data_IF_249530153754
#
_entry.id   IF_249530153754
#
_cell.length_a   1.000
_cell.length_b   1.000
_cell.length_c   1.000
_cell.angle_alpha   90.00
_cell.angle_beta   90.00
_cell.angle_gamma   90.00
#
_symmetry.space_group_name_H-M   'P 1'
#
loop_
_entity.id
_entity.type
_entity.pdbx_description
1 polymer ?
#
# COMPACT_ATOMS: atom_id res chain seq x y z
N UNK A 1 -19.09 -53.49 26.76
CA UNK A 1 -18.55 -52.61 25.84
C UNK A 1 -18.28 -51.38 25.90
N UNK A 2 -17.12 -50.59 25.99
CA UNK A 2 -16.89 -49.44 26.08
C UNK A 2 -17.21 -48.52 24.79
N UNK A 3 -18.58 -47.82 24.72
CA UNK A 3 -18.13 -46.91 23.19
C UNK A 3 -17.23 -45.56 24.01
N UNK A 4 -16.28 -45.35 23.39
CA UNK A 4 -15.58 -44.61 23.11
C UNK A 4 -16.29 -43.19 22.42
N UNK A 5 -16.61 -42.55 23.02
CA UNK A 5 -16.89 -41.25 22.60
C UNK A 5 -16.09 -40.35 21.55
N UNK A 6 -15.65 -40.12 20.80
CA UNK A 6 -14.57 -38.99 20.25
C UNK A 6 -15.80 -38.03 20.18
N UNK A 7 -15.29 -36.69 20.92
CA UNK A 7 -15.27 -35.58 21.44
C UNK A 7 -14.68 -34.89 20.05
N UNK A 8 -15.60 -35.41 18.65
CA UNK A 8 -15.04 -33.99 18.08
C UNK A 8 -14.98 -32.29 18.19
N UNK A 9 -13.81 -32.09 18.74
CA UNK A 9 -13.46 -30.45 19.12
C UNK A 9 -13.80 -30.09 17.57
N UNK A 10 -15.28 -29.21 17.23
CA UNK A 10 -14.97 -28.59 16.18
C UNK A 10 -13.97 -27.53 16.59
N UNK A 11 -12.88 -27.03 15.46
CA UNK A 11 -12.14 -26.12 15.27
C UNK A 11 -13.03 -24.87 14.88
N UNK A 12 -13.85 -24.52 15.58
CA UNK A 12 -14.20 -23.06 15.09
C UNK A 12 -13.01 -21.99 14.75
N UNK A 13 -12.77 -22.22 13.13
CA UNK A 13 -11.88 -21.29 12.77
C UNK A 13 -12.77 -19.95 12.58
N UNK A 14 -12.51 -19.19 13.84
CA UNK A 14 -12.96 -17.72 13.56
C UNK A 14 -12.06 -17.18 12.37
N UNK A 15 -12.34 -17.29 11.09
CA UNK A 15 -11.80 -16.33 10.03
C UNK A 15 -11.46 -14.67 10.75
N UNK A 16 -10.69 -14.50 11.03
CA UNK A 16 -9.88 -13.04 11.54
C UNK A 16 -9.84 -13.03 10.17
N UNK A 17 -10.52 -12.09 9.49
CA UNK A 17 -10.03 -11.22 8.17
C UNK A 17 -8.83 -10.81 8.77
N UNK A 18 -7.84 -11.26 7.86
CA UNK A 18 -6.20 -11.23 8.12
C UNK A 18 -6.36 -10.06 7.00
N UNK A 19 -6.28 -9.18 7.57
CA UNK A 19 -5.83 -7.83 6.62
C UNK A 19 -4.89 -8.14 5.67
N UNK A 20 -4.58 -8.58 4.21
CA UNK A 20 -3.34 -8.81 3.47
C UNK A 20 -2.53 -7.53 3.51
N UNK A 21 -1.69 -7.98 4.20
CA UNK A 21 -0.79 -6.80 4.48
C UNK A 21 -0.12 -6.64 2.88
N UNK A 22 0.04 -5.60 2.53
CA UNK A 22 0.25 -5.02 0.93
C UNK A 22 1.32 -5.91 0.46
N UNK A 23 1.14 -6.50 -1.12
CA UNK A 23 2.75 -6.82 -1.46
C UNK A 23 3.40 -6.05 -2.52
N UNK A 24 4.74 -5.91 -1.85
CA UNK A 24 5.33 -4.74 -2.13
C UNK A 24 6.07 -5.22 -4.03
N UNK A 25 6.47 -6.61 -3.86
CA UNK A 25 6.38 -7.20 -5.12
C UNK A 25 5.56 -7.16 -6.60
N UNK A 26 4.14 -6.99 -6.03
CA UNK A 26 3.14 -6.88 -6.67
C UNK A 26 3.15 -5.12 -7.06
N UNK A 27 3.64 -4.13 -6.05
CA UNK A 27 3.39 -2.85 -6.46
C UNK A 27 4.68 -2.45 -7.22
N UNK A 28 5.82 -2.88 -7.67
CA UNK A 28 6.59 -2.79 -7.81
C UNK A 28 5.76 -2.55 -9.40
N UNK A 29 5.14 -3.97 -10.10
CA UNK A 29 4.70 -3.50 -11.56
C UNK A 29 3.65 -2.61 -11.64
N UNK A 30 2.83 -2.25 -10.55
CA UNK A 30 1.72 -1.34 -10.63
C UNK A 30 2.80 0.13 -10.58
N UNK A 31 3.79 0.39 -9.90
CA UNK A 31 4.74 1.13 -9.91
C UNK A 31 4.98 1.91 -11.21
N UNK A 32 5.77 0.77 -12.14
CA UNK A 32 6.21 0.75 -13.46
C UNK A 32 5.33 1.34 -14.61
N UNK A 33 3.79 0.76 -13.94
CA UNK A 33 2.72 1.19 -14.63
C UNK A 33 2.55 2.66 -14.80
N UNK A 34 2.13 3.24 -13.68
CA UNK A 34 1.78 4.43 -13.18
C UNK A 34 2.48 5.64 -12.48
N UNK A 35 3.33 5.16 -11.47
CA UNK A 35 3.73 5.83 -10.27
C UNK A 35 4.81 6.58 -10.65
N UNK A 36 5.68 5.63 -11.51
CA UNK A 36 6.31 6.14 -11.92
C UNK A 36 6.77 7.43 -13.17
N UNK A 37 5.94 7.82 -13.41
CA UNK A 37 5.57 9.22 -14.48
C UNK A 37 6.02 10.88 -13.50
N UNK A 38 5.80 10.36 -12.62
CA UNK A 38 5.96 11.52 -11.33
C UNK A 38 7.14 11.11 -9.61
N UNK A 39 7.17 9.73 -9.57
CA UNK A 39 7.69 9.59 -8.35
C UNK A 39 9.19 9.52 -8.88
N UNK A 40 10.01 9.24 -10.21
CA UNK A 40 11.01 8.62 -10.41
C UNK A 40 12.12 10.14 -10.71
N UNK A 41 11.13 11.16 -11.11
CA UNK A 41 11.93 12.25 -11.04
C UNK A 41 11.69 13.27 -10.34
N UNK A 42 10.60 13.35 -9.80
CA UNK A 42 10.30 13.82 -9.14
C UNK A 42 8.80 15.21 -9.45
N UNK A 43 8.68 15.26 -10.71
CA UNK A 43 7.71 15.83 -11.25
C UNK A 43 6.64 16.54 -10.38
N UNK A 44 6.16 17.76 -10.87
CA UNK A 44 5.13 18.32 -9.86
C UNK A 44 5.05 18.27 -8.02
N UNK A 45 6.56 18.25 -7.77
CA UNK A 45 6.58 18.29 -6.15
C UNK A 45 6.19 16.64 -5.84
N UNK A 46 6.67 15.59 -6.60
CA UNK A 46 6.29 14.36 -5.88
C UNK A 46 7.58 13.47 -5.17
N UNK A 47 7.64 13.39 -4.37
CA UNK A 47 8.88 12.75 -3.62
C UNK A 47 9.68 11.41 -4.38
N UNK A 48 10.38 11.78 -4.69
CA UNK A 48 11.23 10.91 -5.84
C UNK A 48 11.56 9.02 -5.19
N UNK A 49 11.46 8.61 -5.61
CA UNK A 49 11.83 6.70 -5.40
C UNK A 49 12.89 7.07 -4.80
N UNK A 50 13.34 6.01 -3.61
CA UNK A 50 14.47 5.97 -2.93
C UNK A 50 14.63 7.31 -2.18
N UNK A 51 14.15 8.17 -2.51
CA UNK A 51 14.93 9.38 -1.65
C UNK A 51 14.21 9.90 0.11
N UNK A 52 15.38 9.08 0.74
CA UNK A 52 14.55 9.02 2.39
C UNK A 52 14.65 10.19 2.72
N UNK A 53 15.03 11.63 2.36
CA UNK A 53 15.23 12.86 2.96
C UNK A 53 13.51 13.32 2.51
N UNK A 54 13.02 13.13 1.68
CA UNK A 54 12.04 13.58 1.22
C UNK A 54 10.94 12.81 1.71
N UNK A 55 11.08 11.16 2.00
CA UNK A 55 10.06 10.30 2.01
C UNK A 55 9.76 10.43 4.00
N UNK A 56 10.55 11.07 4.39
CA UNK A 56 10.96 10.86 6.23
C UNK A 56 9.65 11.50 6.89
N UNK A 57 9.32 12.52 6.80
CA UNK A 57 8.14 13.20 6.91
C UNK A 57 6.62 12.55 6.97
N UNK A 58 7.14 11.63 5.30
CA UNK A 58 5.93 11.18 5.39
C UNK A 58 5.50 9.85 5.96
N UNK A 59 6.53 9.48 6.35
CA UNK A 59 6.38 7.87 6.65
C UNK A 59 6.11 8.10 8.20
N UNK A 60 6.54 9.07 8.60
CA UNK A 60 6.00 9.63 10.01
C UNK A 60 4.27 9.61 10.41
N UNK A 61 3.63 10.13 8.84
CA UNK A 61 2.26 9.85 9.15
C UNK A 61 1.94 8.54 9.00
N UNK A 62 1.89 7.84 8.64
CA UNK A 62 1.72 6.02 9.08
C UNK A 62 1.60 5.94 7.28
N UNK A 63 1.69 4.57 7.27
CA UNK A 63 1.06 4.10 5.82
C UNK A 63 -0.31 4.10 5.32
N UNK A 64 -1.12 3.69 6.53
CA UNK A 64 -2.26 3.99 6.61
C UNK A 64 -2.75 5.36 5.30
N UNK A 65 -2.17 6.19 6.10
CA UNK A 65 -2.17 7.74 5.32
C UNK A 65 -1.75 7.85 4.22
N UNK A 66 -0.67 7.15 4.17
CA UNK A 66 0.08 7.20 2.99
C UNK A 66 -0.87 6.56 1.74
N UNK A 67 -1.68 5.43 1.68
CA UNK A 67 -2.68 4.57 1.04
C UNK A 67 -3.72 5.32 1.21
N UNK A 68 -4.35 6.37 1.54
CA UNK A 68 -5.38 7.29 1.89
C UNK A 68 -5.16 8.10 0.61
N UNK A 69 -3.80 9.18 0.90
CA UNK A 69 -3.51 9.85 0.04
C UNK A 69 -3.38 9.64 -1.46
N UNK A 70 -2.76 8.20 -1.74
CA UNK A 70 -2.30 8.07 -3.12
C UNK A 70 -3.83 7.13 -4.16
N UNK A 71 -4.98 6.59 -3.04
CA UNK A 71 -6.03 6.53 -3.77
C UNK A 71 -6.97 7.49 -3.53
N UNK A 72 -7.26 8.82 -2.57
CA UNK A 72 -8.27 9.52 -2.93
C UNK A 72 -7.48 11.05 -3.39
N UNK A 73 -6.36 11.24 -3.42
CA UNK A 73 -5.61 12.23 -4.18
C UNK A 73 -5.26 13.36 -3.27
N UNK A 74 -3.55 13.63 -3.00
CA UNK A 74 -3.41 14.61 -2.33
C UNK A 74 -3.08 16.30 -2.53
N UNK A 75 -3.34 17.28 -2.46
CA UNK A 75 -2.74 17.91 -2.22
C UNK A 75 -1.87 18.90 -1.57
N UNK A 76 -0.72 19.11 -1.14
CA UNK A 76 -0.35 19.71 0.00
C UNK A 76 0.66 21.21 -0.79
N UNK A 77 1.54 21.30 0.06
CA UNK A 77 2.75 22.67 0.16
C UNK A 77 3.67 22.13 -1.43
N UNK A 78 4.31 20.61 -1.40
CA UNK A 78 5.04 20.54 -2.51
C UNK A 78 4.64 20.23 -3.86
N UNK A 79 2.76 20.33 -4.01
CA UNK A 79 2.43 19.87 -5.35
C UNK A 79 1.37 18.99 -4.55
N UNK A 80 0.36 18.17 -5.98
CA UNK A 80 -0.71 17.70 -6.34
C UNK A 80 -0.74 16.17 -6.90
N UNK A 81 -1.05 15.53 -6.06
CA UNK A 81 -1.20 13.92 -6.63
C UNK A 81 -2.52 13.53 -7.04
N UNK A 82 -2.96 13.05 -7.99
CA UNK A 82 -4.39 12.93 -8.65
C UNK A 82 -4.97 11.24 -8.43
N UNK A 83 -5.73 11.38 -7.79
CA UNK A 83 -6.33 10.06 -7.41
C UNK A 83 -5.80 9.16 -8.42
N UNK A 84 -5.16 7.58 -7.66
CA UNK A 84 -4.96 6.78 -7.72
C UNK A 84 -3.45 7.19 -9.29
N UNK A 85 -2.84 8.26 -9.01
CA UNK A 85 -2.19 8.61 -10.09
C UNK A 85 -2.57 9.00 -11.41
N UNK A 86 -3.97 8.79 -11.36
CA UNK A 86 -4.82 9.28 -12.55
C UNK A 86 -5.55 7.99 -13.34
N UNK A 87 -5.05 6.82 -12.71
CA UNK A 87 -5.52 5.65 -12.98
C UNK A 87 -6.53 4.75 -12.11
N UNK A 88 -7.97 5.86 -12.25
CA UNK A 88 -9.08 5.51 -11.31
C UNK A 88 -9.35 3.97 -11.48
N UNK A 89 -8.82 3.37 -12.22
CA UNK A 89 -9.20 1.85 -12.57
C UNK A 89 -8.64 1.04 -12.01
N UNK A 90 -7.62 1.19 -11.34
CA UNK A 90 -6.89 0.02 -10.36
C UNK A 90 -7.09 -0.19 -9.09
N UNK A 91 -7.61 -1.02 -8.46
CA UNK A 91 -8.01 -1.17 -7.02
C UNK A 91 -7.32 -0.64 -5.84
N UNK A 92 -7.95 -0.32 -4.85
CA UNK A 92 -7.18 0.18 -3.75
C UNK A 92 -6.21 -0.62 -3.22
N UNK A 93 -6.40 -2.37 -3.10
CA UNK A 93 -5.30 -3.42 -3.44
C UNK A 93 -3.97 -2.66 -3.95
N UNK A 94 -4.30 -2.50 -5.15
CA UNK A 94 -3.18 -2.73 -6.38
C UNK A 94 -2.68 -1.49 -6.16
N UNK A 95 -3.44 -0.10 -4.89
CA UNK A 95 -2.32 1.30 -5.08
C UNK A 95 -1.42 0.98 -3.51
N UNK A 96 -2.19 0.59 -2.95
CA UNK A 96 -1.60 -0.02 -1.50
C UNK A 96 -0.63 -0.94 -1.54
N UNK A 97 -0.22 -1.94 -2.38
CA UNK A 97 0.87 -2.30 -3.48
C UNK A 97 1.72 -1.97 -3.87
N UNK A 98 1.58 -0.93 -4.79
CA UNK A 98 2.44 0.27 -5.19
C UNK A 98 3.48 1.01 -4.10
N UNK A 99 2.13 1.53 -3.10
CA UNK A 99 2.47 2.43 -1.96
C UNK A 99 3.64 1.23 -1.12
N UNK A 100 3.55 0.28 -0.45
CA UNK A 100 4.24 -0.45 -0.10
C UNK A 100 5.56 -0.46 -1.04
N UNK A 101 5.52 -0.70 -1.82
CA UNK A 101 6.73 -0.96 -2.99
C UNK A 101 7.77 0.24 -2.34
N UNK A 102 6.85 1.55 -2.78
CA UNK A 102 7.86 3.13 -2.65
C UNK A 102 8.71 3.00 -1.44
N UNK A 103 7.76 2.49 -0.17
CA UNK A 103 7.80 2.63 0.99
C UNK A 103 9.26 2.02 1.15
N UNK A 104 9.21 0.18 0.87
CA UNK A 104 10.47 -0.41 0.81
C UNK A 104 11.71 -0.06 0.35
N UNK A 105 11.75 0.96 -0.77
CA UNK A 105 12.97 1.79 -1.27
C UNK A 105 13.90 2.27 -0.31
N UNK A 106 13.27 3.01 1.24
CA UNK A 106 13.27 3.92 1.74
C UNK A 106 13.37 3.82 3.58
N UNK A 107 13.03 2.43 3.41
CA UNK A 107 13.27 1.98 4.87
C UNK A 107 14.21 1.62 5.31
#
# INVERSE_FOLDING_TARGET
MKRTAIALAGFAMFGVGVAQAADAAKGEEIYKQVCFACHDAGVAGAPKLGDKAAWKDRIAKGEATLDKHAIEGFTGEAGSMPPKGGRTDLSDEAVKDAVAYMLSTVK
#
